data_IF_516379745997
#
_entry.id   IF_516379745997
#
_cell.length_a   1.000
_cell.length_b   1.000
_cell.length_c   1.000
_cell.angle_alpha   90.00
_cell.angle_beta   90.00
_cell.angle_gamma   90.00
#
_symmetry.space_group_name_H-M   'P 1'
#
loop_
_entity.id
_entity.type
_entity.pdbx_description
1 polymer ?
#
# COMPACT_ATOMS: atom_id res chain seq x y z
N UNK A 1 5.37 -28.22 18.09
CA UNK A 1 5.88 -27.86 16.80
C UNK A 1 5.09 -26.95 16.41
N UNK A 2 5.15 -26.03 15.91
CA UNK A 2 3.60 -25.04 14.32
C UNK A 2 3.59 -26.20 13.63
N UNK A 3 2.53 -26.83 13.67
CA UNK A 3 2.05 -27.92 12.59
C UNK A 3 1.07 -27.47 12.00
N UNK A 4 0.75 -27.33 10.78
CA UNK A 4 -0.49 -26.87 10.22
C UNK A 4 -1.80 -27.05 11.01
N UNK A 5 -1.63 -28.27 11.53
CA UNK A 5 -2.45 -28.88 12.32
C UNK A 5 -2.96 -28.04 13.97
N UNK A 6 -2.22 -27.32 14.09
CA UNK A 6 -1.96 -26.84 15.23
C UNK A 6 -2.06 -25.37 15.50
N UNK A 7 -2.60 -24.75 14.59
CA UNK A 7 -3.12 -23.39 13.87
C UNK A 7 -4.34 -23.05 14.75
N UNK A 8 -4.53 -21.57 14.99
CA UNK A 8 -5.98 -20.80 15.74
C UNK A 8 -6.83 -21.21 14.34
N UNK A 9 -7.94 -21.88 14.17
CA UNK A 9 -8.73 -21.98 13.30
C UNK A 9 -9.51 -20.89 12.46
N UNK A 10 -9.45 -19.85 13.42
CA UNK A 10 -9.77 -18.83 12.89
C UNK A 10 -8.53 -18.24 11.66
N UNK A 11 -7.26 -18.54 12.19
CA UNK A 11 -6.48 -17.94 11.12
C UNK A 11 -6.36 -18.89 10.07
N UNK A 12 -6.57 -20.27 10.00
CA UNK A 12 -6.26 -21.32 9.46
C UNK A 12 -7.37 -20.89 7.99
N UNK A 13 -8.13 -20.50 8.92
CA UNK A 13 -9.27 -20.22 7.30
C UNK A 13 -8.73 -19.28 6.55
N UNK A 14 -8.23 -18.23 6.93
CA UNK A 14 -7.70 -17.19 6.05
C UNK A 14 -6.81 -17.66 5.17
N UNK A 15 -5.71 -18.35 6.03
CA UNK A 15 -4.64 -18.88 4.79
C UNK A 15 -5.09 -19.78 3.95
N UNK A 16 -6.44 -20.90 4.20
CA UNK A 16 -7.16 -21.85 3.47
C UNK A 16 -7.47 -21.48 2.26
N UNK A 17 -7.93 -19.94 1.76
CA UNK A 17 -8.48 -19.35 0.85
C UNK A 17 -6.62 -18.70 0.12
N UNK A 18 -6.15 -19.17 0.33
CA UNK A 18 -4.61 -19.16 -0.31
C UNK A 18 -4.01 -20.34 -0.87
N UNK A 19 -4.80 -20.99 -1.13
CA UNK A 19 -4.77 -22.33 -1.19
C UNK A 19 -4.44 -22.73 -2.75
N UNK A 20 -5.35 -21.84 -3.22
CA UNK A 20 -5.42 -22.50 -4.64
C UNK A 20 -4.13 -21.75 -5.61
N UNK A 21 -3.75 -21.22 -5.02
CA UNK A 21 -2.12 -20.24 -5.44
C UNK A 21 -1.37 -21.22 -5.33
N UNK A 22 -1.12 -22.12 -4.51
CA UNK A 22 -0.02 -23.11 -4.34
C UNK A 22 -0.14 -24.11 -4.91
N UNK A 23 0.59 -25.42 -4.67
CA UNK A 23 0.78 -26.80 -4.78
C UNK A 23 0.60 -27.09 -3.39
N UNK A 24 0.05 -28.29 -3.23
CA UNK A 24 -0.07 -29.04 -1.54
C UNK A 24 1.43 -28.92 -1.06
N UNK A 25 2.18 -29.51 -1.42
CA UNK A 25 3.36 -29.45 -0.29
C UNK A 25 4.06 -28.36 -0.16
N UNK A 26 3.65 -26.98 -1.29
CA UNK A 26 4.06 -25.89 -0.96
C UNK A 26 3.54 -24.75 -0.01
N UNK A 27 2.17 -25.66 -0.44
CA UNK A 27 1.34 -24.42 0.95
C UNK A 27 1.35 -25.28 2.18
N UNK A 28 1.61 -25.99 2.43
CA UNK A 28 2.79 -26.40 3.78
C UNK A 28 3.34 -25.45 4.33
N UNK A 29 4.32 -25.40 3.65
CA UNK A 29 5.84 -24.71 3.58
C UNK A 29 4.96 -23.04 3.57
N UNK A 30 4.43 -22.54 2.57
CA UNK A 30 3.79 -21.14 2.84
C UNK A 30 3.52 -20.93 4.50
N UNK A 31 2.19 -21.55 5.14
CA UNK A 31 1.40 -21.82 5.98
C UNK A 31 2.92 -21.63 7.41
N UNK A 32 3.73 -22.17 7.06
CA UNK A 32 4.96 -22.49 8.03
C UNK A 32 5.86 -21.23 7.95
N UNK A 33 6.09 -20.78 7.10
CA UNK A 33 6.40 -19.59 6.92
C UNK A 33 5.77 -17.82 7.12
N UNK A 34 4.42 -18.25 6.83
CA UNK A 34 3.78 -17.17 7.57
C UNK A 34 3.79 -17.06 8.77
N UNK A 35 3.26 -17.99 9.81
CA UNK A 35 3.55 -18.27 11.29
C UNK A 35 4.24 -18.28 11.75
N UNK A 36 5.49 -18.23 11.12
CA UNK A 36 6.82 -17.74 11.57
C UNK A 36 7.57 -16.56 11.08
N UNK A 37 6.67 -16.09 10.17
CA UNK A 37 7.14 -14.75 10.31
C UNK A 37 6.56 -13.73 11.22
N UNK A 38 5.48 -13.77 11.57
CA UNK A 38 4.30 -13.60 13.20
C UNK A 38 4.85 -13.67 14.13
N UNK A 39 5.57 -14.99 14.69
CA UNK A 39 5.88 -15.88 15.55
C UNK A 39 7.46 -15.37 15.50
N UNK A 40 8.09 -14.92 15.09
CA UNK A 40 9.61 -14.26 15.36
C UNK A 40 9.41 -13.38 15.99
N UNK A 41 10.72 -13.15 17.00
CA UNK A 41 10.82 -12.42 17.90
C UNK A 41 11.66 -11.10 17.39
N UNK A 42 12.71 -11.72 17.02
CA UNK A 42 13.87 -10.83 16.51
C UNK A 42 13.80 -10.81 14.96
N UNK A 43 15.44 -11.09 14.13
CA UNK A 43 15.07 -10.41 12.41
C UNK A 43 14.55 -11.55 11.88
N UNK A 44 13.72 -11.02 10.76
CA UNK A 44 13.36 -12.25 9.93
C UNK A 44 13.90 -12.45 8.75
N UNK A 45 14.89 -12.87 8.64
CA UNK A 45 15.87 -13.86 8.12
C UNK A 45 15.19 -15.63 7.68
N UNK A 46 15.49 -15.83 6.51
CA UNK A 46 14.55 -16.90 6.00
C UNK A 46 14.48 -18.25 7.33
N UNK A 47 16.03 -18.41 7.49
CA UNK A 47 16.50 -19.18 8.61
C UNK A 47 15.72 -18.77 10.50
N UNK A 48 15.50 -17.44 10.74
CA UNK A 48 14.70 -16.83 11.63
C UNK A 48 13.70 -17.22 11.73
N UNK A 49 13.09 -17.16 10.73
CA UNK A 49 11.26 -17.17 10.37
C UNK A 49 11.24 -19.07 10.30
N UNK A 50 12.12 -19.98 9.96
CA UNK A 50 12.00 -21.24 9.91
C UNK A 50 12.19 -21.90 11.34
N UNK A 51 12.81 -20.83 12.31
CA UNK A 51 13.44 -21.61 13.55
C UNK A 51 11.81 -21.37 14.45
N UNK A 52 11.57 -19.44 14.00
CA UNK A 52 10.33 -19.49 15.05
C UNK A 52 9.04 -20.17 14.52
N UNK A 53 8.74 -21.41 13.53
CA UNK A 53 7.91 -22.02 13.15
C UNK A 53 8.20 -23.06 13.58
N UNK A 54 8.82 -23.33 14.89
CA UNK A 54 9.29 -24.38 15.40
C UNK A 54 9.71 -25.54 14.42
N UNK A 55 10.85 -24.94 13.17
CA UNK A 55 10.80 -26.42 11.90
C UNK A 55 12.73 -26.53 12.83
N UNK A 56 12.80 -25.96 13.00
CA UNK A 56 14.69 -26.31 13.73
C UNK A 56 14.95 -27.64 14.24
N UNK A 57 15.69 -28.25 13.36
CA UNK A 57 15.54 -29.90 13.92
C UNK A 57 14.74 -30.92 13.60
N UNK A 58 13.38 -30.46 13.20
CA UNK A 58 12.53 -31.12 12.57
C UNK A 58 12.52 -31.34 10.78
N UNK A 59 12.60 -30.50 10.47
CA UNK A 59 13.29 -30.33 8.92
C UNK A 59 13.92 -29.54 8.22
N UNK A 60 14.96 -29.65 7.72
CA UNK A 60 16.41 -29.38 6.85
C UNK A 60 15.03 -27.87 6.38
N UNK A 61 16.51 -26.64 6.79
CA UNK A 61 16.17 -25.69 6.29
C UNK A 61 16.04 -24.65 5.21
N UNK A 62 16.60 -26.12 4.42
CA UNK A 62 16.68 -25.69 2.55
C UNK A 62 15.50 -25.29 1.94
N UNK A 63 14.82 -26.53 2.99
CA UNK A 63 13.14 -26.45 2.65
C UNK A 63 12.58 -24.77 2.21
N UNK A 64 12.72 -23.89 3.65
CA UNK A 64 12.45 -22.46 2.87
C UNK A 64 13.00 -21.39 2.19
N UNK A 65 14.23 -22.22 1.74
CA UNK A 65 15.07 -21.63 0.97
C UNK A 65 14.48 -21.66 -0.53
N UNK A 66 14.39 -23.69 -1.00
CA UNK A 66 14.35 -23.85 -1.92
C UNK A 66 12.10 -23.13 -2.49
N UNK A 67 11.92 -23.27 -1.40
CA UNK A 67 10.50 -22.79 -1.69
C UNK A 67 10.20 -21.37 -1.98
N UNK A 68 11.03 -20.10 -1.78
CA UNK A 68 11.30 -18.87 -2.35
C UNK A 68 12.31 -18.65 -3.59
N UNK A 69 12.92 -19.54 -3.74
CA UNK A 69 13.88 -19.48 -4.94
C UNK A 69 13.22 -20.88 -6.14
N UNK A 70 12.47 -21.66 -5.63
CA UNK A 70 11.56 -22.46 -6.44
C UNK A 70 10.77 -23.11 -6.65
N UNK A 71 10.06 -23.60 -5.88
CA UNK A 71 8.75 -23.57 -5.69
C UNK A 71 7.72 -23.16 -6.85
N UNK A 72 6.61 -23.86 -6.95
CA UNK A 72 6.20 -23.22 -8.20
C UNK A 72 4.62 -22.34 -7.00
N UNK A 73 4.63 -21.28 -7.53
CA UNK A 73 3.35 -20.22 -6.80
C UNK A 73 3.84 -18.57 -7.81
N UNK A 74 2.51 -18.54 -7.52
CA UNK A 74 2.79 -16.59 -7.92
C UNK A 74 2.17 -15.62 -6.77
N UNK A 75 3.00 -14.64 -7.06
CA UNK A 75 3.08 -13.60 -5.65
C UNK A 75 1.86 -12.78 -6.14
N UNK A 76 1.67 -12.49 -7.85
CA UNK A 76 0.66 -12.25 -8.63
C UNK A 76 -0.99 -13.08 -8.40
N UNK A 77 -1.10 -14.58 -8.43
CA UNK A 77 -2.44 -15.01 -7.50
C UNK A 77 -2.40 -14.65 -6.31
N UNK A 78 -1.56 -14.93 -5.52
CA UNK A 78 -1.36 -14.22 -4.27
C UNK A 78 -2.03 -13.27 -3.97
N UNK A 79 -1.21 -12.13 -4.62
CA UNK A 79 -2.16 -10.53 -4.44
C UNK A 79 -3.67 -10.64 -4.92
N UNK A 80 -4.06 -11.18 -5.90
CA UNK A 80 -5.31 -11.73 -6.45
C UNK A 80 -6.35 -11.90 -5.08
N UNK A 81 -6.23 -12.67 -4.36
CA UNK A 81 -6.71 -13.24 -3.47
C UNK A 81 -6.15 -12.10 -2.43
N UNK A 82 -5.91 -11.94 -1.94
CA UNK A 82 -5.71 -11.01 -1.16
C UNK A 82 -6.15 -9.47 -1.00
N UNK A 83 -6.06 -9.12 -2.23
CA UNK A 83 -7.48 -7.76 -3.02
C UNK A 83 -9.06 -8.66 -2.90
N UNK A 84 -9.11 -9.77 -2.92
CA UNK A 84 -10.85 -10.03 -2.42
C UNK A 84 -10.51 -10.17 -1.08
N UNK A 85 -10.01 -10.73 -0.43
CA UNK A 85 -10.57 -11.03 0.97
C UNK A 85 -10.32 -9.32 1.87
N UNK A 86 -9.15 -8.83 1.73
CA UNK A 86 -9.74 -7.56 2.00
C UNK A 86 -10.80 -6.84 1.97
N UNK A 87 -10.97 -6.34 0.44
CA UNK A 87 -12.49 -5.78 0.18
C UNK A 87 -13.62 -6.55 0.34
N UNK A 88 -13.45 -8.02 0.39
CA UNK A 88 -14.88 -8.70 0.78
C UNK A 88 -15.09 -9.18 2.64
N UNK A 89 -13.94 -8.58 2.95
CA UNK A 89 -14.16 -9.23 5.01
C UNK A 89 -13.96 -7.66 5.45
N UNK A 90 -13.48 -6.76 4.69
CA UNK A 90 -12.90 -5.29 5.04
C UNK A 90 -13.97 -3.85 4.76
N UNK A 91 -14.28 -3.91 3.63
CA UNK A 91 -15.27 -3.05 3.24
C UNK A 91 -16.94 -3.03 2.51
N UNK A 92 -17.27 -2.09 2.22
CA UNK A 92 -19.07 -2.31 1.96
C UNK A 92 -19.25 -2.78 1.01
N UNK A 93 -19.86 -3.62 -0.14
CA UNK A 93 -20.07 -4.19 -0.94
C UNK A 93 -20.14 -3.09 -2.63
N UNK A 94 -20.64 -1.65 -2.09
CA UNK A 94 -21.29 -0.79 -2.82
C UNK A 94 -20.12 0.11 -2.66
N UNK A 95 -19.37 0.62 -1.52
CA UNK A 95 -18.28 1.66 -1.77
C UNK A 95 -17.02 1.19 -2.21
N UNK A 96 -17.01 1.97 -3.05
CA UNK A 96 -15.45 2.71 -3.93
C UNK A 96 -14.51 2.07 -2.98
N UNK A 97 -13.53 1.29 -3.77
CA UNK A 97 -11.97 0.26 -2.86
C UNK A 97 -11.33 2.14 -3.09
N UNK A 98 -10.74 2.35 -2.27
CA UNK A 98 -9.88 2.87 -2.26
C UNK A 98 -8.18 2.34 -1.92
N UNK A 99 -7.56 2.28 -3.52
CA UNK A 99 -6.34 1.92 -3.22
C UNK A 99 -5.00 3.13 -3.08
N UNK A 100 -4.20 3.44 -2.38
CA UNK A 100 -2.85 3.87 -1.55
C UNK A 100 -1.83 3.36 -2.69
N UNK A 101 -1.21 4.22 -3.23
CA UNK A 101 -0.02 3.46 -4.38
C UNK A 101 1.18 4.50 -3.87
N UNK A 102 2.36 3.38 -2.70
CA UNK A 102 3.56 4.59 -3.00
C UNK A 102 4.77 3.45 -3.18
N UNK A 103 5.94 3.54 -3.13
CA UNK A 103 7.07 2.49 -3.29
C UNK A 103 8.33 3.37 -1.91
N UNK A 104 8.81 1.92 -2.13
CA UNK A 104 9.63 1.96 -0.75
C UNK A 104 11.09 1.28 -0.91
N UNK A 105 11.80 2.13 -0.44
CA UNK A 105 13.26 1.67 -0.57
C UNK A 105 13.51 0.19 0.73
N UNK A 106 13.88 -0.67 0.21
CA UNK A 106 14.69 -2.03 1.16
C UNK A 106 16.35 -1.83 1.23
N UNK A 107 16.91 -1.18 1.74
CA UNK A 107 18.23 -1.50 1.82
C UNK A 107 18.80 -2.64 1.91
N UNK A 108 19.81 -2.72 1.11
CA UNK A 108 20.47 -4.26 1.13
C UNK A 108 22.08 -4.06 1.43
N UNK A 109 22.58 -5.10 1.38
CA UNK A 109 24.22 -5.50 1.32
C UNK A 109 24.57 -6.35 0.29
N UNK A 110 26.17 -5.80 -0.50
CA UNK A 110 26.07 -6.59 -1.57
C UNK A 110 25.74 -6.64 -2.70
N UNK A 111 26.67 -7.12 -3.86
CA UNK A 111 26.57 -6.64 -5.17
C UNK A 111 25.75 -7.44 -5.77
N UNK A 112 25.80 -8.71 -5.32
CA UNK A 112 25.31 -9.80 -6.04
C UNK A 112 23.30 -9.77 -5.62
N UNK A 113 23.11 -8.78 -5.22
CA UNK A 113 21.47 -8.80 -4.62
C UNK A 113 20.82 -8.98 -6.28
N UNK A 114 19.58 -9.55 -6.52
CA UNK A 114 18.93 -9.52 -7.88
C UNK A 114 18.63 -7.68 -7.39
N UNK A 115 18.66 -7.27 -8.70
CA UNK A 115 17.23 -5.85 -8.54
C UNK A 115 17.79 -4.68 -7.47
N UNK A 116 18.82 -4.86 -6.87
CA UNK A 116 19.62 -3.86 -5.93
C UNK A 116 20.55 -2.89 -6.67
N UNK A 117 20.15 -1.48 -6.74
CA UNK A 117 20.44 -0.40 -6.91
C UNK A 117 20.41 0.60 -6.09
N UNK A 118 21.36 1.70 -6.34
CA UNK A 118 21.44 3.22 -5.80
C UNK A 118 20.22 4.10 -5.90
N UNK A 119 19.81 3.95 -4.96
CA UNK A 119 18.17 4.78 -5.14
C UNK A 119 18.28 6.17 -3.96
N UNK A 120 17.50 7.29 -4.57
CA UNK A 120 17.31 8.10 -3.50
C UNK A 120 17.10 8.05 -2.51
N UNK A 121 17.47 8.05 -1.18
CA UNK A 121 16.79 7.82 0.24
C UNK A 121 16.35 9.04 0.76
N UNK A 122 14.96 9.23 0.82
CA UNK A 122 13.89 10.24 1.48
C UNK A 122 14.06 10.22 2.98
N UNK A 123 14.06 9.07 3.59
CA UNK A 123 14.70 9.26 4.96
C UNK A 123 16.16 9.28 5.22
N UNK A 124 16.64 9.69 4.53
CA UNK A 124 18.09 10.36 4.91
C UNK A 124 18.54 11.29 6.57
N UNK A 125 18.78 11.23 6.97
CA UNK A 125 18.92 12.16 8.36
C UNK A 125 19.72 13.15 7.83
N UNK A 126 19.67 14.10 8.29
CA UNK A 126 19.94 15.95 7.96
C UNK A 126 21.56 15.93 7.69
N UNK A 127 22.29 14.90 9.04
CA UNK A 127 23.68 14.98 8.38
C UNK A 127 24.74 14.26 7.47
N UNK A 128 23.76 13.61 6.68
CA UNK A 128 23.78 13.49 4.66
C UNK A 128 23.32 14.10 4.17
N UNK A 129 23.02 15.28 4.05
CA UNK A 129 22.48 16.14 3.13
C UNK A 129 23.74 16.68 2.39
N UNK A 130 24.57 16.06 2.00
CA UNK A 130 25.05 16.56 0.82
C UNK A 130 24.67 17.02 -0.47
N UNK A 131 25.11 17.18 -1.65
CA UNK A 131 24.93 16.43 -2.90
C UNK A 131 25.65 15.30 -2.89
N UNK A 132 24.86 14.12 -3.46
CA UNK A 132 25.18 13.07 -3.53
C UNK A 132 24.84 11.99 -2.72
N UNK A 133 24.67 12.98 -1.21
CA UNK A 133 24.72 12.14 -0.04
C UNK A 133 23.69 10.71 0.77
N UNK A 134 22.36 11.29 -0.40
CA UNK A 134 21.09 11.14 -0.12
C UNK A 134 20.61 9.90 -0.84
N UNK A 135 21.63 8.99 -1.15
CA UNK A 135 21.25 7.52 -1.73
C UNK A 135 22.11 6.72 -0.52
N UNK A 136 20.48 5.28 -0.89
CA UNK A 136 20.87 4.21 -0.33
C UNK A 136 20.90 2.98 -1.26
N UNK A 137 21.89 1.90 -1.23
CA UNK A 137 21.52 0.93 -2.15
C UNK A 137 20.51 -0.65 -1.53
N UNK A 138 19.83 -0.54 -2.81
CA UNK A 138 18.67 -1.75 -2.32
C UNK A 138 17.85 -2.03 -3.16
N UNK A 139 16.58 -2.59 -3.09
CA UNK A 139 15.31 -2.97 -3.88
C UNK A 139 14.31 -2.13 -3.34
N UNK A 140 13.80 -1.38 -4.49
CA UNK A 140 12.88 -0.57 -4.65
C UNK A 140 11.51 -1.53 -5.04
N UNK A 141 10.76 -1.20 -4.31
CA UNK A 141 9.47 -1.71 -4.47
C UNK A 141 8.26 -0.76 -4.27
N UNK A 142 7.35 -0.79 -5.76
CA UNK A 142 6.10 -0.11 -5.64
C UNK A 142 5.10 -1.00 -5.25
N UNK A 143 4.47 -0.42 -4.44
CA UNK A 143 3.03 -0.92 -3.11
C UNK A 143 1.69 -0.55 -3.60
N UNK A 144 0.60 -1.73 -3.58
CA UNK A 144 -0.29 -1.49 -3.15
C UNK A 144 -1.23 -1.61 -2.14
N UNK A 145 -1.88 -0.48 -1.52
CA UNK A 145 -2.74 -0.98 -0.47
C UNK A 145 -4.38 -0.44 -0.31
N UNK A 146 -4.87 -1.26 0.15
CA UNK A 146 -6.50 -0.91 0.20
C UNK A 146 -6.52 -0.29 1.13
N UNK A 147 -7.01 0.93 1.32
CA UNK A 147 -7.55 1.79 2.24
C UNK A 147 -8.50 1.28 3.24
N UNK A 148 -8.69 0.65 4.29
CA UNK A 148 -10.02 0.45 5.35
C UNK A 148 -10.53 0.93 6.26
N UNK A 149 -11.34 1.51 6.77
CA UNK A 149 -11.95 1.73 8.18
C UNK A 149 -12.01 1.15 9.17
N UNK A 150 -11.12 0.72 9.88
CA UNK A 150 -11.67 -0.43 10.81
C UNK A 150 -12.35 0.31 11.86
N UNK A 151 -13.43 -0.84 12.41
CA UNK A 151 -14.92 0.08 13.53
C UNK A 151 -13.93 0.73 15.32
N UNK A 152 -12.96 -0.09 15.38
CA UNK A 152 -12.05 0.14 16.45
C UNK A 152 -10.84 1.55 16.63
N UNK A 153 -11.10 2.20 15.30
CA UNK A 153 -9.97 2.96 14.97
C UNK A 153 -10.74 4.37 14.45
N UNK A 154 -9.67 5.25 14.75
CA UNK A 154 -10.41 6.39 13.86
C UNK A 154 -10.07 6.63 13.01
N UNK A 155 -8.53 6.10 12.52
CA UNK A 155 -7.70 6.90 10.95
C UNK A 155 -7.86 5.32 10.43
N UNK A 156 -8.04 5.25 8.86
CA UNK A 156 -7.95 4.37 8.24
C UNK A 156 -6.56 3.78 8.25
N UNK A 157 -6.54 2.58 8.08
CA UNK A 157 -5.08 1.48 7.52
C UNK A 157 -5.56 1.32 6.12
N UNK A 158 -4.28 1.16 5.69
CA UNK A 158 -3.75 0.82 4.34
C UNK A 158 -3.41 -0.71 4.77
N UNK A 159 -3.63 -1.41 3.99
CA UNK A 159 -3.61 -3.31 3.75
C UNK A 159 -3.12 -3.68 2.55
N UNK A 160 -1.79 -4.17 2.80
CA UNK A 160 -1.21 -4.22 1.53
C UNK A 160 -1.40 -5.51 1.00
N UNK A 161 -1.54 -5.36 -0.76
CA UNK A 161 -2.11 -6.34 -1.39
C UNK A 161 -1.39 -6.32 -2.70
N UNK A 162 -0.79 -5.35 -3.10
CA UNK A 162 0.10 -5.87 -4.31
C UNK A 162 1.58 -5.14 -4.48
N UNK A 163 2.12 -5.77 -5.24
CA UNK A 163 3.84 -5.71 -5.06
C UNK A 163 4.44 -6.09 -6.02
N UNK A 164 5.46 -4.65 -6.49
CA UNK A 164 6.22 -4.52 -7.62
C UNK A 164 7.63 -4.06 -7.37
N UNK A 165 8.42 -4.92 -7.76
CA UNK A 165 9.82 -4.75 -7.44
C UNK A 165 10.06 -4.37 -8.82
N UNK A 166 10.80 -2.92 -8.84
CA UNK A 166 11.78 -2.28 -9.25
C UNK A 166 13.11 -2.48 -9.93
N UNK A 167 13.13 -2.47 -11.42
CA UNK A 167 14.34 -2.47 -11.85
C UNK A 167 14.89 -1.96 -13.31
N UNK A 168 16.84 -1.36 -13.25
CA UNK A 168 16.41 -0.61 -14.84
C UNK A 168 16.02 -1.41 -15.83
N UNK A 169 16.06 -1.10 -17.13
CA UNK A 169 15.97 -1.38 -18.10
C UNK A 169 14.39 -2.05 -17.83
N UNK A 170 14.00 -2.01 -16.82
CA UNK A 170 12.14 -2.43 -17.17
C UNK A 170 11.30 -1.83 -16.58
N UNK A 171 10.29 -1.64 -16.30
CA UNK A 171 8.96 -1.08 -16.16
C UNK A 171 9.17 0.13 -15.49
N UNK A 172 9.23 1.17 -15.70
CA UNK A 172 9.16 2.66 -14.87
C UNK A 172 8.03 2.38 -13.59
N UNK A 173 8.32 3.01 -12.95
CA UNK A 173 7.72 2.87 -11.92
C UNK A 173 5.81 3.43 -11.58
N UNK A 174 5.97 4.27 -12.39
CA UNK A 174 4.68 4.33 -12.90
C UNK A 174 3.80 3.61 -13.69
N UNK A 175 4.39 2.89 -14.96
CA UNK A 175 4.08 1.59 -15.30
C UNK A 175 3.65 0.64 -14.12
N UNK A 176 4.58 0.39 -13.28
CA UNK A 176 4.13 -0.63 -12.47
C UNK A 176 3.17 -0.48 -11.18
N UNK A 177 2.87 0.70 -11.08
CA UNK A 177 1.57 1.36 -10.60
C UNK A 177 0.47 1.09 -11.19
N UNK A 178 0.51 1.15 -12.29
CA UNK A 178 -0.71 1.23 -13.71
C UNK A 178 -0.87 -0.53 -13.64
N UNK A 179 0.14 -1.09 -13.71
CA UNK A 179 -0.18 -2.66 -13.86
C UNK A 179 -0.76 -3.35 -12.32
N UNK A 180 -0.12 -2.64 -11.19
CA UNK A 180 -0.60 -3.07 -9.58
C UNK A 180 -1.89 -2.73 -9.89
N UNK A 181 -2.40 -1.80 -9.85
CA UNK A 181 -3.68 -0.83 -10.26
C UNK A 181 -4.46 -1.86 -11.27
N UNK A 182 -4.51 -1.59 -12.06
CA UNK A 182 -5.34 -2.95 -13.27
C UNK A 182 -5.38 -3.96 -12.56
N UNK A 183 -4.28 -4.97 -11.65
CA UNK A 183 -5.12 -6.42 -11.41
C UNK A 183 -5.46 -6.35 -10.57
N UNK A 184 -5.37 -5.23 -9.65
CA UNK A 184 -6.65 -5.34 -8.62
C UNK A 184 -7.72 -4.92 -9.02
N UNK A 185 -8.28 -4.39 -10.15
CA UNK A 185 -8.84 -4.01 -10.93
C UNK A 185 -10.02 -5.44 -11.45
N UNK A 186 -8.74 -6.00 -12.24
CA UNK A 186 -9.60 -7.35 -12.40
C UNK A 186 -9.88 -8.61 -11.68
N UNK A 187 -8.69 -8.12 -10.22
CA UNK A 187 -9.26 -9.26 -8.99
C UNK A 187 -10.76 -8.85 -8.51
N UNK A 188 -11.52 -7.60 -8.82
CA UNK A 188 -12.55 -6.81 -8.15
C UNK A 188 -13.59 -6.97 -8.83
N UNK A 189 -14.00 -7.22 -10.04
CA UNK A 189 -14.78 -6.94 -11.23
C UNK A 189 -15.86 -6.52 -10.46
N UNK A 190 -16.63 -5.46 -11.46
CA UNK A 190 -17.39 -4.96 -10.98
C UNK A 190 -17.20 -3.48 -10.04
N UNK A 191 -16.22 -3.43 -9.02
CA UNK A 191 -15.63 -2.16 -8.11
C UNK A 191 -15.43 -0.57 -8.66
N UNK A 192 -15.81 0.01 -7.78
CA UNK A 192 -14.90 1.44 -8.31
C UNK A 192 -13.66 1.16 -7.62
N UNK A 193 -12.85 1.72 -8.24
CA UNK A 193 -11.78 2.13 -7.73
C UNK A 193 -10.93 3.34 -7.93
N UNK A 194 -11.14 3.75 -6.57
CA UNK A 194 -10.11 5.07 -6.29
C UNK A 194 -8.87 5.15 -6.14
N UNK A 195 -7.84 5.74 -6.70
CA UNK A 195 -6.00 5.29 -6.56
C UNK A 195 -5.83 6.76 -6.15
N UNK A 196 -5.11 6.74 -4.76
CA UNK A 196 -4.47 7.87 -4.53
C UNK A 196 -2.84 7.27 -4.46
N UNK A 197 -2.18 8.48 -4.88
CA UNK A 197 -0.94 8.31 -5.49
C UNK A 197 -0.04 9.43 -5.09
N UNK A 198 1.43 9.30 -4.73
CA UNK A 198 2.48 10.98 -4.40
C UNK A 198 2.30 11.03 -5.58
N UNK A 199 3.65 12.49 -6.17
CA UNK A 199 3.50 13.22 -7.10
C UNK A 199 4.28 12.39 -8.30
N UNK A 200 5.06 11.29 -7.74
CA UNK A 200 5.92 10.76 -9.10
C UNK A 200 4.93 9.89 -9.68
N UNK A 201 3.77 9.18 -9.14
CA UNK A 201 2.88 8.48 -9.76
C UNK A 201 2.11 9.36 -10.65
N UNK A 202 1.92 10.64 -10.51
CA UNK A 202 0.71 11.62 -11.15
C UNK A 202 0.77 11.44 -12.79
N UNK A 203 1.59 10.69 -13.29
CA UNK A 203 1.25 10.40 -14.32
C UNK A 203 1.29 8.55 -15.18
N UNK A 204 0.73 7.92 -13.79
CA UNK A 204 0.71 6.67 -14.29
C UNK A 204 -0.25 6.20 -15.03
N UNK A 205 -1.72 6.59 -14.66
CA UNK A 205 -2.72 6.80 -15.66
C UNK A 205 -2.06 6.85 -17.49
N UNK A 206 -1.04 7.82 -17.24
CA UNK A 206 -0.89 7.93 -18.64
C UNK A 206 -0.28 7.69 -19.30
N UNK A 207 0.88 6.55 -18.60
CA UNK A 207 1.94 5.70 -18.69
C UNK A 207 1.41 4.25 -19.20
N UNK A 208 0.26 3.98 -18.67
CA UNK A 208 -0.61 2.97 -19.09
C UNK A 208 -0.52 3.02 -20.06
N UNK A 209 -0.89 4.39 -20.79
CA UNK A 209 -1.21 3.94 -22.46
C UNK A 209 -0.39 4.13 -23.40
N UNK A 210 1.01 4.61 -22.47
CA UNK A 210 2.32 4.45 -23.86
C UNK A 210 3.23 2.84 -23.40
N UNK A 211 2.66 1.89 -22.40
CA UNK A 211 3.48 0.31 -22.48
C UNK A 211 2.88 -0.11 -23.46
N UNK A 212 1.70 -0.12 -24.01
CA UNK A 212 0.72 -0.81 -24.97
C UNK A 212 1.44 -1.06 -26.11
N UNK A 213 2.48 0.34 -26.78
CA UNK A 213 2.61 0.37 -27.89
C UNK A 213 1.35 0.94 -29.21
N UNK A 214 0.46 1.09 -28.77
CA UNK A 214 -0.97 1.61 -29.41
C UNK A 214 -1.81 2.84 -29.32
N UNK A 215 -1.74 3.44 -29.83
CA UNK A 215 -2.27 4.78 -30.15
C UNK A 215 -4.05 5.06 -29.71
N UNK A 216 -4.33 3.95 -29.06
CA UNK A 216 -5.97 4.19 -28.97
C UNK A 216 -6.51 3.70 -27.58
N UNK A 217 -5.47 3.21 -26.35
CA UNK A 217 -6.36 3.21 -25.06
C UNK A 217 -5.30 3.75 -23.97
N UNK A 218 -5.36 4.75 -23.78
CA UNK A 218 -4.74 5.87 -22.46
C UNK A 218 -5.41 6.02 -21.39
N UNK A 219 -5.17 4.63 -20.40
CA UNK A 219 -5.53 5.11 -19.20
C UNK A 219 -5.70 3.81 -18.30
N UNK A 220 -5.90 3.88 -17.19
CA UNK A 220 -6.53 3.14 -16.21
C UNK A 220 -7.61 2.32 -16.60
N UNK A 221 -7.73 0.88 -16.45
CA UNK A 221 -9.26 0.72 -16.55
C UNK A 221 -10.69 0.99 -16.32
N UNK A 222 -11.52 1.23 -17.22
CA UNK A 222 -12.65 1.58 -17.04
C UNK A 222 -13.18 1.22 -15.28
N UNK A 223 -14.14 2.22 -14.93
CA UNK A 223 -14.03 2.65 -13.04
C UNK A 223 -12.64 2.48 -12.25
N UNK A 224 -11.76 2.95 -12.82
CA UNK A 224 -10.66 3.23 -12.62
C UNK A 224 -10.41 5.09 -12.39
N UNK A 225 -10.28 5.41 -11.25
CA UNK A 225 -9.84 7.07 -11.06
C UNK A 225 -8.72 7.01 -10.21
N UNK A 226 -7.74 8.31 -11.41
CA UNK A 226 -6.11 8.37 -10.21
C UNK A 226 -6.48 9.88 -9.54
N UNK A 227 -6.29 10.05 -8.65
CA UNK A 227 -5.94 11.04 -7.50
C UNK A 227 -4.50 11.55 -6.95
N UNK A 228 -3.59 12.36 -7.87
CA UNK A 228 -2.38 12.38 -7.16
C UNK A 228 -2.09 14.31 -6.94
N UNK A 229 -0.78 14.13 -5.94
CA UNK A 229 -0.75 15.72 -5.98
C UNK A 229 0.51 16.22 -7.58
N UNK A 230 -0.42 17.00 -8.01
CA UNK A 230 0.35 18.08 -9.28
C UNK A 230 1.67 18.62 -8.91
N UNK A 231 2.41 17.98 -9.47
CA UNK A 231 4.05 18.84 -9.82
C UNK A 231 3.55 20.76 -9.93
N UNK A 232 4.62 21.75 -9.42
CA UNK A 232 4.12 23.05 -9.21
C UNK A 232 4.88 23.38 -10.73
N UNK A 233 5.31 22.88 -11.60
CA UNK A 233 6.12 23.08 -12.85
C UNK A 233 5.36 22.23 -14.30
N UNK A 234 4.11 22.01 -13.48
CA UNK A 234 3.45 21.39 -14.52
C UNK A 234 1.96 22.26 -15.61
N UNK A 235 2.76 22.54 -16.70
CA UNK A 235 2.06 23.04 -17.47
C UNK A 235 0.81 23.03 -18.00
N UNK A 236 -0.47 23.86 -17.63
CA UNK A 236 -1.43 23.43 -17.54
C UNK A 236 -2.60 24.08 -19.46
N UNK A 237 -3.59 23.71 -19.83
CA UNK A 237 -3.76 24.64 -20.97
C UNK A 237 -5.20 24.34 -20.84
N UNK A 238 -6.51 24.79 -21.42
CA UNK A 238 -7.72 25.08 -21.54
C UNK A 238 -8.26 23.97 -22.91
N UNK A 239 -8.93 23.12 -22.35
CA UNK A 239 -9.44 22.47 -23.61
C UNK A 239 -10.12 23.35 -24.66
N UNK A 240 -9.68 23.27 -25.93
CA UNK A 240 -9.84 23.54 -26.94
C UNK A 240 -11.63 22.93 -27.14
N UNK A 241 -12.66 24.11 -27.03
CA UNK A 241 -13.74 24.06 -27.52
C UNK A 241 -13.95 24.66 -29.06
N UNK A 242 -14.64 23.78 -30.26
CA UNK A 242 -14.25 24.19 -31.43
C UNK A 242 -15.77 25.10 -31.36
N UNK A 243 -16.86 25.19 -30.61
CA UNK A 243 -17.62 25.88 -31.10
C UNK A 243 -17.76 27.49 -30.48
N UNK A 244 -16.72 27.53 -30.09
CA UNK A 244 -16.48 28.82 -29.92
C UNK A 244 -15.15 29.34 -31.23
N UNK A 245 -14.73 29.06 -31.34
CA UNK A 245 -13.94 29.10 -32.71
C UNK A 245 -14.84 29.70 -33.67
N UNK A 246 -15.13 30.58 -33.96
CA UNK A 246 -15.77 31.26 -35.04
C UNK A 246 -14.78 31.30 -36.37
N UNK A 247 -13.39 31.29 -36.87
CA UNK A 247 -13.14 30.70 -37.66
C UNK A 247 -12.11 29.33 -37.74
N UNK A 248 -12.78 28.47 -36.99
CA UNK A 248 -12.82 27.32 -37.78
C UNK A 248 -13.55 26.35 -39.11
N UNK A 249 -12.82 26.79 -40.53
CA UNK A 249 -12.96 26.41 -41.37
C UNK A 249 -13.70 24.96 -41.51
N UNK A 250 -14.79 24.37 -41.39
CA UNK A 250 -15.02 22.58 -41.40
C UNK A 250 -14.30 21.51 -42.15
N UNK A 251 -13.97 22.26 -43.91
CA UNK A 251 -13.36 21.60 -44.83
C UNK A 251 -11.85 21.44 -44.61
N UNK A 252 -11.43 21.91 -43.75
CA UNK A 252 -9.45 21.31 -43.27
C UNK A 252 -9.48 20.20 -43.26
N UNK A 253 -8.87 19.37 -43.74
CA UNK A 253 -8.59 18.13 -43.36
C UNK A 253 -7.30 17.77 -42.82
N UNK A 254 -7.38 17.55 -41.42
CA UNK A 254 -6.78 17.73 -40.47
C UNK A 254 -7.22 17.07 -39.01
N UNK A 255 -6.30 16.16 -38.14
CA UNK A 255 -6.84 16.15 -36.93
C UNK A 255 -6.98 17.29 -35.84
N UNK A 256 -8.65 17.28 -35.44
CA UNK A 256 -8.82 17.74 -34.64
C UNK A 256 -8.17 18.93 -33.72
N UNK A 257 -8.06 20.19 -33.63
CA UNK A 257 -7.47 20.19 -32.21
C UNK A 257 -7.59 20.38 -31.47
N UNK A 258 -6.92 20.16 -30.51
CA UNK A 258 -7.83 19.54 -28.81
C UNK A 258 -7.08 20.43 -27.78
N UNK A 259 -6.14 21.22 -28.00
CA UNK A 259 -5.30 21.95 -27.34
C UNK A 259 -5.92 23.86 -27.09
N UNK A 260 -6.40 24.18 -25.90
CA UNK A 260 -6.80 25.72 -26.05
C UNK A 260 -5.47 26.32 -25.56
N UNK A 261 -6.02 27.48 -24.64
CA UNK A 261 -4.91 28.62 -24.73
C UNK A 261 -4.18 28.27 -23.49
N UNK A 262 -3.05 28.67 -23.38
CA UNK A 262 -1.92 28.32 -21.78
C UNK A 262 -2.66 28.91 -20.73
N UNK A 263 -2.96 27.57 -19.54
CA UNK A 263 -3.39 28.53 -18.29
C UNK A 263 -2.37 28.65 -17.20
N UNK A 264 -1.09 28.26 -17.78
CA UNK A 264 -0.31 28.44 -16.80
C UNK A 264 0.49 27.37 -16.15
N UNK A 265 1.15 27.56 -14.81
CA UNK A 265 1.50 26.55 -13.78
C UNK A 265 0.54 26.61 -12.60
N UNK A 266 0.40 25.61 -11.42
CA UNK A 266 -0.87 25.62 -9.87
C UNK A 266 -0.31 26.90 -9.73
N UNK A 267 0.73 27.89 -9.72
CA UNK A 267 0.93 28.87 -9.12
C UNK A 267 -0.10 30.19 -9.20
N UNK A 268 0.06 30.24 -10.81
CA UNK A 268 -0.73 31.09 -12.11
C UNK A 268 -2.01 31.02 -11.86
N UNK A 269 -2.82 29.18 -11.54
CA UNK A 269 -3.76 29.26 -11.51
C UNK A 269 -4.01 29.79 -10.25
N UNK A 270 -3.22 29.49 -9.04
CA UNK A 270 -3.67 30.24 -7.72
C UNK A 270 -3.63 31.41 -7.26
N UNK A 271 -2.67 32.56 -8.23
CA UNK A 271 -2.93 34.06 -8.65
C UNK A 271 -3.74 34.47 -9.46
N UNK A 272 -4.59 34.43 -10.38
CA UNK A 272 -5.89 34.47 -11.17
C UNK A 272 -6.99 34.20 -10.87
N UNK A 273 -7.15 32.47 -10.24
CA UNK A 273 -8.65 32.20 -9.73
C UNK A 273 -9.05 32.49 -8.80
N UNK A 274 -10.16 32.25 -9.20
CA UNK A 274 -11.66 32.32 -8.12
C UNK A 274 -11.52 31.35 -6.92
N UNK A 275 -11.55 31.82 -5.62
CA UNK A 275 -11.61 30.72 -4.71
C UNK A 275 -12.88 30.55 -3.83
N UNK A 276 -13.07 29.84 -3.95
CA UNK A 276 -14.19 28.84 -3.22
C UNK A 276 -13.95 28.69 -1.67
N UNK A 277 -14.51 29.19 -0.48
CA UNK A 277 -14.67 28.00 0.56
C UNK A 277 -15.13 27.10 0.96
N UNK A 278 -14.54 25.85 1.22
CA UNK A 278 -15.15 24.76 1.60
C UNK A 278 -14.63 23.98 2.82
N UNK A 279 -15.28 23.24 3.60
CA UNK A 279 -14.97 22.46 4.45
C UNK A 279 -14.86 21.09 4.31
N UNK A 280 -13.58 20.42 4.40
CA UNK A 280 -12.76 19.27 4.44
C UNK A 280 -12.52 18.58 5.34
N UNK A 281 -12.84 17.35 5.50
CA UNK A 281 -11.98 16.51 6.71
C UNK A 281 -10.35 15.94 6.46
N UNK A 282 -9.65 16.11 6.68
CA UNK A 282 -8.18 15.46 6.29
C UNK A 282 -7.54 15.15 7.67
N UNK A 283 -6.87 13.89 7.61
CA UNK A 283 -5.89 13.68 8.39
C UNK A 283 -6.92 13.56 10.17
N UNK A 284 -7.62 13.02 9.79
CA UNK A 284 -8.89 13.03 10.98
C UNK A 284 -9.30 14.56 11.44
N UNK A 285 -9.21 15.44 11.20
CA UNK A 285 -9.39 16.91 11.57
C UNK A 285 -10.48 17.59 10.46
N UNK A 286 -11.07 18.16 10.71
CA UNK A 286 -11.77 19.42 9.90
C UNK A 286 -11.59 20.73 9.68
N UNK A 287 -11.04 20.63 8.75
CA UNK A 287 -10.18 22.14 7.77
C UNK A 287 -11.16 23.13 7.25
N UNK A 288 -11.52 24.07 7.48
CA UNK A 288 -12.22 25.22 6.36
C UNK A 288 -10.64 25.51 5.61
N UNK A 289 -10.87 25.15 4.39
CA UNK A 289 -10.08 26.09 2.84
C UNK A 289 -10.22 26.47 1.83
N UNK A 290 -9.67 26.61 1.00
CA UNK A 290 -10.28 27.72 -0.08
C UNK A 290 -9.71 26.93 -0.73
N UNK A 291 -10.23 26.29 -2.01
CA UNK A 291 -10.10 25.74 -3.32
C UNK A 291 -10.74 26.62 -4.66
N UNK A 292 -9.94 26.21 -5.29
CA UNK A 292 -10.14 26.19 -7.28
C UNK A 292 -10.19 25.18 -7.98
N UNK A 293 -11.15 25.14 -8.27
CA UNK A 293 -11.67 23.32 -9.32
C UNK A 293 -11.36 24.03 -10.45
N UNK A 294 -10.81 23.36 -11.35
CA UNK A 294 -10.48 23.54 -12.60
C UNK A 294 -10.58 22.21 -14.14
N UNK A 295 -11.16 21.88 -14.85
CA UNK A 295 -10.87 21.04 -16.10
C UNK A 295 -10.74 21.24 -16.55
N UNK A 296 -9.58 21.11 -17.12
CA UNK A 296 -7.99 21.54 -17.87
C UNK A 296 -7.38 20.68 -18.52
N UNK A 297 -6.06 20.42 -19.19
CA UNK A 297 -5.39 19.68 -19.93
C UNK A 297 -3.84 19.68 -19.12
N UNK A 298 -3.42 18.53 -18.79
CA UNK A 298 -1.83 18.38 -18.88
C UNK A 298 -1.39 17.61 -19.52
N UNK A 299 -1.62 18.48 -20.91
CA UNK A 299 -0.75 17.98 -22.30
C UNK A 299 0.27 16.86 -22.50
N UNK A 300 1.71 17.33 -21.33
CA UNK A 300 2.20 16.66 -21.25
C UNK A 300 2.53 15.48 -20.91
N UNK A 301 1.33 14.85 -20.06
CA UNK A 301 1.30 13.18 -18.79
C UNK A 301 0.02 12.83 -19.94
N UNK A 302 -1.12 13.39 -20.47
CA UNK A 302 -2.60 12.85 -20.20
C UNK A 302 -2.75 13.79 -21.92
N UNK A 303 -1.98 14.25 -22.54
CA UNK A 303 -2.24 15.05 -23.95
C UNK A 303 -3.76 15.17 -23.84
N UNK A 304 -4.76 14.85 -24.92
CA UNK A 304 -6.19 15.63 -24.64
C UNK A 304 -6.99 14.76 -23.77
N UNK A 305 -7.00 14.35 -22.94
CA UNK A 305 -7.69 13.84 -21.93
C UNK A 305 -7.79 14.41 -20.90
N UNK A 306 -9.62 15.20 -20.93
CA UNK A 306 -9.83 16.56 -20.08
C UNK A 306 -9.03 15.42 -18.06
N UNK A 307 -8.70 16.51 -17.66
CA UNK A 307 -8.40 16.17 -16.04
C UNK A 307 -8.62 17.50 -15.06
N UNK A 308 -9.12 17.20 -13.86
CA UNK A 308 -9.47 17.90 -13.01
C UNK A 308 -8.47 18.35 -11.93
N UNK A 309 -7.69 19.71 -11.50
CA UNK A 309 -7.12 20.58 -11.29
C UNK A 309 -7.41 21.43 -10.16
N UNK A 310 -7.40 20.69 -8.55
CA UNK A 310 -7.93 20.79 -7.66
C UNK A 310 -6.44 22.23 -6.78
N UNK A 311 -6.63 23.05 -6.61
CA UNK A 311 -5.64 23.92 -6.21
C UNK A 311 -6.23 24.48 -4.77
N UNK A 312 -5.81 24.23 -3.45
CA UNK A 312 -6.54 24.35 -2.12
C UNK A 312 -5.06 25.09 -1.49
N UNK A 313 -5.49 25.82 -0.50
CA UNK A 313 -4.90 26.84 0.59
C UNK A 313 -5.70 26.75 1.88
N UNK A 314 -5.04 26.85 3.04
CA UNK A 314 -5.79 27.38 3.91
C UNK A 314 -5.69 28.47 3.77
N UNK A 315 -6.58 29.51 4.63
CA UNK A 315 -5.88 31.40 4.64
C UNK A 315 -5.68 31.31 5.88
N UNK A 316 -5.18 30.26 6.69
CA UNK A 316 -4.56 30.53 7.97
C UNK A 316 -2.86 30.61 8.11
N UNK A 317 -2.65 29.71 6.66
CA UNK A 317 -1.55 29.12 6.77
C UNK A 317 -1.01 29.88 5.06
N UNK A 318 -0.33 31.24 4.46
CA UNK A 318 -0.22 31.43 3.76
C UNK A 318 1.10 31.12 3.47
N UNK A 319 1.71 30.72 2.09
CA UNK A 319 2.60 30.01 1.56
C UNK A 319 3.39 30.86 0.40
N UNK A 320 4.59 31.00 0.04
CA UNK A 320 5.48 32.04 -0.82
C UNK A 320 4.59 31.66 -2.00
N UNK A 321 4.12 30.40 -2.37
CA UNK A 321 3.56 30.35 -3.69
C UNK A 321 1.88 30.74 -4.19
N UNK A 322 1.29 30.98 -2.91
CA UNK A 322 0.32 31.31 -2.58
C UNK A 322 -0.82 30.40 -2.94
N UNK A 323 -0.63 29.08 -2.53
CA UNK A 323 -1.11 27.86 -2.29
C UNK A 323 -0.27 26.84 -1.34
N UNK A 324 -1.23 25.27 -0.79
CA UNK A 324 0.05 24.64 -0.49
C UNK A 324 0.03 23.25 -0.91
N UNK A 325 -1.44 23.21 -1.43
CA UNK A 325 -1.68 21.52 -2.40
C UNK A 325 -2.16 22.04 -3.55
N UNK A 326 -1.76 21.56 -4.57
CA UNK A 326 -2.29 20.95 -5.96
C UNK A 326 -2.34 19.22 -6.46
N UNK A 327 -3.52 19.37 -6.42
CA UNK A 327 -3.84 17.85 -7.13
C UNK A 327 -4.50 18.03 -8.34
N UNK A 328 -3.98 16.43 -8.94
CA UNK A 328 -4.90 16.40 -10.12
C UNK A 328 -5.58 15.15 -10.52
N UNK A 329 -6.84 14.92 -10.83
CA UNK A 329 -7.33 13.84 -11.08
C UNK A 329 -8.50 13.45 -11.96
N UNK A 330 -7.97 11.93 -12.39
CA UNK A 330 -9.09 11.52 -13.69
C UNK A 330 -10.43 11.64 -13.03
N UNK A 331 -11.30 11.70 -12.08
CA UNK A 331 -12.20 11.88 -11.50
C UNK A 331 -13.07 13.28 -11.60
N UNK A 332 -13.46 13.65 -12.67
CA UNK A 332 -14.40 14.56 -13.58
C UNK A 332 -15.69 14.52 -12.64
N UNK A 333 -16.04 13.34 -12.13
CA UNK A 333 -17.94 13.80 -11.40
C UNK A 333 -17.32 14.36 -9.66
N UNK A 334 -16.60 13.24 -9.14
CA UNK A 334 -16.88 13.32 -7.56
C UNK A 334 -16.61 14.86 -6.81
N UNK A 335 -16.88 15.06 -6.09
CA UNK A 335 -17.16 16.41 -5.06
C UNK A 335 -15.77 17.20 -4.74
N UNK A 336 -15.33 18.21 -5.09
CA UNK A 336 -13.95 18.65 -5.02
C UNK A 336 -13.48 18.16 -3.18
N UNK A 337 -14.22 18.40 -2.39
CA UNK A 337 -14.05 17.93 -0.89
C UNK A 337 -13.65 16.56 -0.79
N UNK A 338 -14.89 15.38 -1.69
CA UNK A 338 -14.65 14.12 -1.29
C UNK A 338 -13.04 13.96 -2.16
N UNK A 339 -12.41 14.13 -2.93
CA UNK A 339 -11.16 14.69 -3.68
C UNK A 339 -10.14 14.83 -2.83
N UNK A 340 -10.27 15.84 -1.84
CA UNK A 340 -9.64 16.27 -1.12
C UNK A 340 -9.12 15.16 0.23
N UNK A 341 -10.15 14.63 0.79
CA UNK A 341 -10.33 13.51 2.18
C UNK A 341 -9.52 12.59 1.50
N UNK A 342 -10.37 12.20 -0.12
CA UNK A 342 -9.44 10.80 -0.60
C UNK A 342 -7.84 11.12 -0.55
N UNK A 343 -7.21 11.97 -1.62
CA UNK A 343 -5.83 12.32 -1.31
C UNK A 343 -5.43 12.62 0.33
N UNK A 344 -5.90 12.88 1.31
CA UNK A 344 -5.82 12.83 2.52
C UNK A 344 -5.20 11.32 2.96
N UNK A 345 -6.03 10.35 2.68
CA UNK A 345 -6.48 9.19 3.39
C UNK A 345 -4.91 8.58 1.96
N UNK A 346 -4.67 8.86 1.79
CA UNK A 346 -2.88 8.61 0.89
C UNK A 346 -2.11 7.75 2.18
N UNK A 347 -2.09 8.98 3.00
CA UNK A 347 -1.01 8.69 4.43
C UNK A 347 -1.09 6.98 4.85
N UNK A 348 -1.96 6.79 5.07
CA UNK A 348 -1.80 5.43 6.02
C UNK A 348 -1.04 4.55 5.23
N UNK A 349 -0.88 4.02 3.81
CA UNK A 349 0.55 3.55 3.50
C UNK A 349 1.70 3.98 3.64
N UNK A 350 1.91 4.52 4.36
CA UNK A 350 3.63 5.54 5.07
C UNK A 350 3.53 5.14 6.49
N UNK A 351 2.37 4.54 7.18
CA UNK A 351 2.69 3.77 8.64
C UNK A 351 1.93 2.58 7.97
N UNK A 352 1.72 1.84 7.26
CA UNK A 352 1.78 0.05 6.97
C UNK A 352 3.32 0.31 6.08
N UNK A 353 3.94 0.91 5.53
CA UNK A 353 5.22 0.80 5.05
C UNK A 353 6.32 0.59 6.46
N UNK A 354 5.95 1.66 7.01
CA UNK A 354 6.30 1.31 8.75
C UNK A 354 6.46 0.04 9.28
N UNK A 355 5.05 0.41 9.87
CA UNK A 355 4.82 -1.37 10.50
C UNK A 355 5.58 -2.40 9.22
N UNK A 356 5.54 -2.55 8.18
CA UNK A 356 5.82 -3.69 7.30
C UNK A 356 7.53 -4.09 7.76
N UNK A 357 8.32 -2.57 7.24
CA UNK A 357 9.45 -2.91 7.99
C UNK A 357 10.08 -3.32 9.44
N UNK A 358 9.10 -2.48 10.39
CA UNK A 358 9.52 -2.76 11.71
C UNK A 358 9.09 -3.99 12.22
N UNK A 359 7.90 -4.75 11.96
CA UNK A 359 7.49 -5.74 12.53
C UNK A 359 7.18 -7.18 11.29
N UNK A 360 7.00 -6.70 10.54
CA UNK A 360 7.15 -8.28 9.46
C UNK A 360 8.46 -8.25 9.01
N UNK A 361 8.98 -7.34 8.92
CA UNK A 361 10.52 -7.28 8.38
C UNK A 361 11.11 -7.06 7.77
N UNK A 362 10.07 -6.76 6.47
CA UNK A 362 10.50 -6.46 4.69
C UNK A 362 11.86 -6.23 4.41
N UNK A 363 12.79 -4.99 5.11
CA UNK A 363 14.30 -4.97 4.76
C UNK A 363 15.11 -5.69 5.59
N UNK A 364 14.44 -7.27 6.42
CA UNK A 364 15.63 -7.86 6.79
C UNK A 364 16.29 -9.07 6.26
N UNK A 365 15.23 -9.38 5.21
CA UNK A 365 15.81 -10.64 4.54
C UNK A 365 16.74 -10.40 3.69
N UNK A 366 17.37 -11.86 3.49
CA UNK A 366 18.77 -11.81 3.02
C UNK A 366 19.16 -12.69 1.79
N UNK A 367 18.11 -12.87 1.20
CA UNK A 367 18.13 -13.49 -0.53
C UNK A 367 18.48 -12.89 -1.35
N UNK A 368 18.97 -13.33 -2.30
CA UNK A 368 19.99 -12.67 -3.81
C UNK A 368 19.53 -12.97 -4.83
N UNK A 369 19.23 -14.44 -5.03
CA UNK A 369 18.74 -14.65 -6.18
C UNK A 369 16.89 -14.09 -7.13
N UNK A 370 16.68 -13.84 -8.04
CA UNK A 370 15.91 -13.38 -8.65
C UNK A 370 14.31 -13.81 -7.66
N UNK A 371 14.29 -14.87 -7.97
CA UNK A 371 12.63 -15.25 -7.79
C UNK A 371 12.54 -15.13 -5.94
N UNK A 372 13.77 -15.21 -5.53
CA UNK A 372 14.02 -15.21 -3.57
C UNK A 372 13.63 -13.92 -3.29
N UNK A 373 14.20 -12.71 -4.07
CA UNK A 373 13.76 -11.40 -3.84
C UNK A 373 12.65 -11.57 -3.98
N UNK A 374 12.11 -11.70 -5.29
CA UNK A 374 10.55 -11.23 -5.55
C UNK A 374 9.88 -11.77 -4.87
N UNK A 375 9.95 -12.97 -3.91
CA UNK A 375 9.09 -13.81 -3.18
C UNK A 375 8.88 -13.19 -1.96
N UNK A 376 10.00 -13.24 -1.16
CA UNK A 376 10.89 -12.88 0.00
C UNK A 376 9.59 -11.40 0.98
N UNK A 377 10.04 -10.28 -0.35
CA UNK A 377 8.96 -9.11 0.75
C UNK A 377 7.80 -9.24 0.51
N UNK A 378 6.95 -9.65 -0.62
CA UNK A 378 6.01 -9.89 -1.04
C UNK A 378 5.13 -10.84 0.19
N UNK A 379 5.87 -12.34 0.89
CA UNK A 379 5.68 -13.07 1.54
C UNK A 379 5.48 -12.84 3.00
N UNK A 380 6.20 -11.49 3.20
CA UNK A 380 6.26 -10.26 4.70
C UNK A 380 5.10 -9.78 4.92
N UNK A 381 4.92 -8.94 3.49
CA UNK A 381 4.02 -8.10 3.50
C UNK A 381 2.38 -9.14 3.24
N UNK A 382 2.26 -9.97 2.79
CA UNK A 382 1.30 -10.96 2.73
C UNK A 382 0.86 -11.35 4.70
N UNK A 383 2.05 -11.78 5.76
CA UNK A 383 1.91 -11.96 6.89
C UNK A 383 1.12 -10.33 7.25
N UNK A 384 1.85 -9.91 6.77
CA UNK A 384 1.36 -8.09 7.58
C UNK A 384 -0.40 -8.25 7.20
N UNK A 385 -0.99 -8.56 6.09
CA UNK A 385 -2.25 -8.36 5.47
C UNK A 385 -3.18 -9.22 6.22
N UNK A 386 -2.95 -10.39 6.27
CA UNK A 386 -3.41 -11.30 7.21
C UNK A 386 -3.71 -11.30 8.41
N UNK A 387 -2.37 -10.90 9.00
CA UNK A 387 -2.54 -10.24 10.63
C UNK A 387 -3.84 -9.06 11.04
N UNK A 388 -3.90 -8.12 9.71
CA UNK A 388 -4.89 -7.01 9.98
C UNK A 388 -6.32 -8.14 9.88
N UNK A 389 -6.50 -8.96 9.07
CA UNK A 389 -7.85 -9.67 8.54
C UNK A 389 -8.06 -10.32 9.43
N UNK A 390 -6.86 -11.29 10.01
CA UNK A 390 -7.50 -11.65 11.22
C UNK A 390 -7.81 -10.73 12.36
N UNK A 391 -6.97 -10.38 12.64
CA UNK A 391 -7.16 -9.54 14.15
C UNK A 391 -8.42 -8.79 13.95
N UNK A 392 -8.89 -8.38 12.67
CA UNK A 392 -10.72 -7.19 12.31
C UNK A 392 -11.46 -8.00 12.49
N UNK A 393 -11.23 -9.48 12.60
CA UNK A 393 -12.26 -10.58 12.28
C UNK A 393 -12.61 -11.37 13.39
N UNK A 394 -11.66 -11.54 13.97
CA UNK A 394 -11.10 -13.00 15.31
C UNK A 394 -10.79 -12.24 16.60
N UNK A 395 -9.66 -11.64 16.66
CA UNK A 395 -8.71 -10.90 16.94
C UNK A 395 -8.67 -9.42 18.06
N UNK A 396 -9.63 -8.86 17.44
CA UNK A 396 -9.90 -7.61 18.61
C UNK A 396 -10.55 -7.54 19.54
N UNK A 397 -10.17 -7.40 20.76
CA UNK A 397 -11.11 -7.18 22.00
C UNK A 397 -10.82 -5.53 22.56
N UNK A 398 -12.08 -5.49 23.02
CA UNK A 398 -12.03 -3.95 23.48
C UNK A 398 -10.94 -3.64 24.60
N UNK A 399 -10.49 -4.40 25.61
CA UNK A 399 -9.67 -5.07 26.48
C UNK A 399 -8.49 -4.54 25.86
N UNK A 400 -7.56 -4.78 25.01
CA UNK A 400 -6.19 -4.71 23.98
C UNK A 400 -5.69 -3.42 24.60
N UNK A 401 -6.36 -2.04 24.34
CA UNK A 401 -5.62 -1.41 24.63
C UNK A 401 -5.32 -1.47 26.34
N UNK A 402 -6.57 -1.41 27.36
CA UNK A 402 -5.73 -1.00 28.41
C UNK A 402 -4.99 -2.01 28.76
N UNK A 403 -5.24 -3.52 28.46
CA UNK A 403 -4.32 -4.33 28.80
C UNK A 403 -2.15 -3.72 28.24
N UNK A 404 -2.46 -3.10 27.23
CA UNK A 404 -1.17 -2.76 26.45
C UNK A 404 -0.96 -1.75 27.45
N UNK A 405 -1.78 -0.50 28.20
CA UNK A 405 -0.89 0.58 28.95
C UNK A 405 -0.85 -0.03 29.97
N UNK A 406 -1.73 -0.96 30.91
CA UNK A 406 -0.81 -1.82 31.91
C UNK A 406 0.57 -2.04 31.66
N UNK A 407 0.49 -3.04 30.32
CA UNK A 407 2.15 -3.85 30.03
C UNK A 407 3.10 -2.40 30.09
N UNK A 408 2.61 -1.42 29.53
CA UNK A 408 3.80 -0.09 29.16
C UNK A 408 2.91 1.03 29.42
N UNK A 409 3.01 1.17 30.84
CA UNK A 409 2.36 2.52 31.75
C UNK A 409 3.31 3.20 30.96
N UNK A 410 4.46 3.93 30.63
CA UNK A 410 4.92 4.94 29.47
C UNK A 410 4.09 5.49 28.94
N UNK A 411 3.33 4.42 27.87
CA UNK A 411 2.51 5.16 26.70
C UNK A 411 0.87 5.47 27.36
N UNK A 412 0.99 6.57 27.68
CA UNK A 412 -0.53 7.34 28.33
C UNK A 412 -0.95 7.93 27.28
N UNK A 413 -0.79 7.99 26.12
CA UNK A 413 -1.88 8.75 24.84
C UNK A 413 -2.46 7.60 24.00
N UNK A 414 -2.11 6.28 24.33
CA UNK A 414 -2.24 5.19 23.34
C UNK A 414 -3.99 5.21 24.10
N UNK A 415 -5.17 5.45 22.83
CA UNK A 415 -6.46 5.08 22.81
C UNK A 415 -7.13 4.13 21.80
N UNK A 416 -5.92 3.46 20.70
CA UNK A 416 -6.42 3.08 20.06
C UNK A 416 -5.38 1.59 19.38
N UNK A 417 -5.83 0.35 19.09
CA UNK A 417 -5.20 -0.86 18.00
C UNK A 417 -4.17 -0.16 17.15
N UNK A 418 -2.69 -0.48 17.76
CA UNK A 418 -1.77 -0.39 15.80
C UNK A 418 -1.60 -1.55 15.73
N UNK A 419 -0.96 -2.13 14.04
CA UNK A 419 -0.55 -3.07 13.89
C UNK A 419 0.11 -3.92 14.62
N UNK A 420 1.47 -3.11 15.38
CA UNK A 420 2.00 -3.72 16.72
C UNK A 420 0.94 -4.95 17.77
N UNK A 421 0.00 -4.17 18.05
CA UNK A 421 -0.60 -4.55 19.12
C UNK A 421 -1.59 -6.19 18.20
N UNK A 422 -1.99 -5.40 16.71
CA UNK A 422 -2.47 -7.17 15.98
C UNK A 422 -1.54 -8.14 16.08
N UNK A 423 -0.27 -7.95 15.62
CA UNK A 423 0.69 -8.98 15.37
C UNK A 423 1.37 -9.32 16.43
N UNK A 424 1.30 -9.02 17.85
CA UNK A 424 1.48 -9.32 19.19
C UNK A 424 0.36 -10.15 19.82
N UNK A 425 -0.79 -9.96 19.56
CA UNK A 425 -1.61 -10.50 20.00
C UNK A 425 -1.91 -11.72 18.76
N UNK A 426 -1.66 -11.73 17.58
CA UNK A 426 -1.72 -13.01 16.93
C UNK A 426 -0.77 -13.81 17.60
N UNK A 427 0.38 -13.71 17.38
CA UNK A 427 2.04 -14.01 18.56
C UNK A 427 1.31 -14.93 19.05
N UNK A 428 0.68 -14.50 20.09
CA UNK A 428 0.33 -15.00 21.18
C UNK A 428 -0.52 -16.10 21.03
N UNK A 429 -1.87 -16.10 20.36
CA UNK A 429 -2.53 -17.00 20.11
C UNK A 429 -2.03 -18.20 19.67
N UNK A 430 -1.18 -17.93 18.44
CA UNK A 430 -0.20 -18.95 17.56
C UNK A 430 0.67 -19.66 18.64
N UNK A 431 1.25 -19.11 19.73
CA UNK A 431 2.26 -20.15 20.75
C UNK A 431 1.05 -20.66 21.30
N UNK A 432 0.10 -19.84 21.92
CA UNK A 432 -0.84 -20.71 23.24
C UNK A 432 -1.41 -22.02 22.16
N UNK A 433 -2.12 -21.83 21.01
CA UNK A 433 -2.07 -22.90 20.14
C UNK A 433 -1.11 -24.30 19.72
N UNK A 434 0.06 -23.42 20.12
CA UNK A 434 1.08 -24.99 20.27
C UNK A 434 1.36 -25.45 21.18
N UNK A 435 0.68 -25.11 22.82
CA UNK A 435 0.68 -25.43 23.49
C UNK A 435 -0.62 -26.04 24.31
N UNK A 436 -1.48 -26.21 23.56
CA UNK A 436 -2.74 -26.53 23.59
C UNK A 436 -3.57 -28.08 23.25
N UNK A 437 -3.57 -28.64 25.15
CA UNK A 437 -3.82 -30.37 24.33
C UNK A 437 -4.86 -30.78 23.12
N UNK A 438 -6.27 -29.62 23.35
CA UNK A 438 -7.07 -30.18 22.30
C UNK A 438 -6.50 -29.84 20.98
N UNK A 439 -6.16 -30.46 19.59
CA UNK A 439 -6.23 -30.09 18.45
C UNK A 439 -7.69 -29.79 17.87
N UNK A 440 -7.27 -28.63 17.25
CA UNK A 440 -8.61 -27.61 16.20
C UNK A 440 -8.80 -26.90 16.99
N UNK A 441 -8.98 -26.20 18.65
CA UNK A 441 -10.06 -25.82 18.67
C UNK A 441 -8.83 -24.32 19.46
N UNK A 442 -9.46 -23.06 18.77
CA UNK A 442 -9.14 -21.33 19.22
C UNK A 442 -8.83 -21.60 21.08
N UNK A 443 -7.47 -21.16 21.76
CA UNK A 443 -7.19 -20.98 22.72
C UNK A 443 -7.94 -20.06 23.32
N UNK A 444 -8.53 -19.95 24.54
CA UNK A 444 -9.36 -19.17 24.75
C UNK A 444 -8.38 -17.91 25.79
N UNK A 445 -8.34 -16.80 26.17
CA UNK A 445 -8.05 -16.08 26.40
C UNK A 445 -7.37 -16.02 27.50
N UNK A 446 -7.25 -16.89 28.94
CA UNK A 446 -7.36 -17.39 29.84
C UNK A 446 -6.15 -18.55 29.18
N UNK A 447 -6.10 -19.22 28.70
CA UNK A 447 -4.81 -20.04 28.27
C UNK A 447 -4.31 -19.52 27.60
N UNK A 448 -3.96 -18.35 27.16
CA UNK A 448 -3.13 -17.61 26.11
C UNK A 448 -2.08 -17.09 27.10
N UNK A 449 -2.80 -15.99 28.36
CA UNK A 449 -2.64 -15.46 29.53
C UNK A 449 -1.78 -16.38 30.49
N UNK A 450 -2.37 -17.67 30.66
CA UNK A 450 -1.26 -18.84 31.57
C UNK A 450 -0.09 -19.29 30.96
N UNK A 451 -0.01 -19.33 29.46
CA UNK A 451 0.97 -19.89 28.85
C UNK A 451 2.29 -18.86 28.74
N UNK A 452 1.68 -17.54 28.64
CA UNK A 452 2.62 -16.26 29.14
C UNK A 452 3.13 -15.68 30.31
N UNK A 453 2.43 -16.22 31.33
CA UNK A 453 2.93 -16.52 32.79
C UNK A 453 3.33 -17.09 33.26
N UNK A 454 3.44 -18.75 32.56
CA UNK A 454 4.62 -19.91 32.38
C UNK A 454 6.24 -19.37 31.82
N UNK A 455 6.01 -18.70 31.03
CA UNK A 455 7.00 -18.23 30.26
C UNK A 455 7.96 -16.77 30.57
N UNK A 456 7.20 -16.08 31.19
CA UNK A 456 7.63 -14.83 32.38
C UNK A 456 8.13 -15.32 33.95
N UNK A 457 7.73 -16.54 34.27
CA UNK A 457 8.36 -17.10 35.47
C UNK A 457 9.45 -17.49 34.79
N UNK A 458 9.93 -19.13 33.78
CA UNK A 458 10.88 -19.41 32.87
C UNK A 458 12.20 -18.14 32.47
N UNK A 459 11.31 -16.74 32.59
CA UNK A 459 12.75 -16.14 32.00
C UNK A 459 13.33 -15.17 33.14
N UNK A 460 12.69 -15.55 34.49
CA UNK A 460 13.19 -14.85 36.14
C UNK A 460 14.61 -15.97 36.43
#
# INVERSE_FOLDING_TARGET
MLQVETLPPSFAVLLAALRPCLTAPSFHTFVTLIAGTIAAPGRRTVTAVWIAAGQAGVRHHARAFWFLSRARWSVEEVSDVLARLVAGLLLDPHEAVLVAVDDTLVRRSGRRVHAAFWHHDGAANGRRKGPGRAVAWGNNWVLAAIVVRLPFRTRPMAVPVGFALWQPNGPTKQVLCSQLVARIAAALPGRRIDVVADTAYAGADGAAGAAVGANRQRGLPAGVSLTSRLRANAKLHAIYDRSTDRTANPRRGGRPRTIGAVLGYPKDLAATGTWTTTTVTRYGTTATVQVIDRTCLWYGAYRSRPMRVIVVRDPTRPTKAGYELALITTDLTAPTTTIITRYADRWPIETMIEDAKQHTGIGQTRTRTPRAVERAVPLALTAHTLTVLWYARHGHDPADVSDRQHTTPWYRTKTEPAYHDMIIKLRRTLIAARFHPGKGRNPTPEQTLAVHAAWANAAA
#
